data_IF_547692449388
#
_entry.id   IF_547692449388
#
_cell.length_a   1.000
_cell.length_b   1.000
_cell.length_c   1.000
_cell.angle_alpha   90.00
_cell.angle_beta   90.00
_cell.angle_gamma   90.00
#
_symmetry.space_group_name_H-M   'P 1'
#
loop_
_entity.id
_entity.type
_entity.pdbx_description
1 polymer ?
#
# COMPACT_ATOMS: atom_id res chain seq x y z
N UNK A 1 -15.26 -8.43 -28.89
CA UNK A 1 -15.77 -8.81 -27.41
C UNK A 1 -15.29 -7.93 -26.56
N UNK A 2 -16.62 -6.91 -26.20
CA UNK A 2 -15.99 -5.71 -25.37
C UNK A 2 -15.99 -6.52 -24.27
N UNK A 3 -14.64 -6.20 -22.94
CA UNK A 3 -14.55 -6.74 -22.19
C UNK A 3 -15.53 -5.58 -20.91
N UNK A 4 -16.09 -6.14 -20.09
CA UNK A 4 -16.96 -5.19 -19.02
C UNK A 4 -16.47 -4.20 -18.64
N UNK A 5 -16.97 -2.92 -18.48
CA UNK A 5 -16.78 -1.82 -17.78
C UNK A 5 -15.88 -2.17 -16.55
N UNK A 6 -14.46 -2.06 -16.30
CA UNK A 6 -13.98 -2.24 -14.90
C UNK A 6 -14.57 -1.42 -13.97
N UNK A 7 -15.26 -2.21 -12.76
CA UNK A 7 -16.00 -1.36 -11.80
C UNK A 7 -15.07 -0.26 -10.94
N UNK A 8 -13.80 -0.15 -11.20
CA UNK A 8 -13.30 0.71 -10.67
C UNK A 8 -12.43 1.64 -11.75
N UNK A 9 -13.24 1.91 -12.85
CA UNK A 9 -12.87 3.07 -13.68
C UNK A 9 -13.24 4.18 -12.81
N UNK A 10 -12.53 5.41 -12.71
CA UNK A 10 -13.19 6.87 -12.07
C UNK A 10 -12.57 7.78 -13.56
N UNK A 11 -13.71 8.19 -13.92
CA UNK A 11 -13.58 9.79 -14.71
C UNK A 11 -12.18 10.31 -14.35
N UNK A 12 -11.42 10.77 -15.54
CA UNK A 12 -10.27 11.69 -15.21
C UNK A 12 -10.63 12.94 -14.15
N UNK A 13 -11.84 13.57 -14.86
CA UNK A 13 -12.59 14.96 -13.83
C UNK A 13 -12.85 14.08 -12.37
N UNK A 14 -13.28 13.28 -12.21
CA UNK A 14 -14.15 12.53 -11.02
C UNK A 14 -12.71 12.22 -9.77
N UNK A 15 -11.71 12.44 -10.81
CA UNK A 15 -10.80 11.39 -9.68
C UNK A 15 -9.68 12.84 -9.65
N UNK A 16 -9.87 13.51 -10.46
CA UNK A 16 -9.12 14.67 -10.36
C UNK A 16 -9.60 15.87 -9.13
N UNK A 17 -10.95 15.80 -8.84
CA UNK A 17 -12.37 16.36 -8.15
C UNK A 17 -11.90 15.67 -6.81
N UNK A 18 -11.84 14.21 -6.78
CA UNK A 18 -11.60 13.25 -5.37
C UNK A 18 -10.21 13.90 -4.91
N UNK A 19 -8.89 13.99 -5.55
CA UNK A 19 -8.01 14.66 -5.01
C UNK A 19 -7.56 15.86 -4.86
N UNK A 20 -8.45 16.44 -4.82
CA UNK A 20 -8.64 17.88 -4.44
C UNK A 20 -7.96 18.80 -5.56
N UNK A 21 -8.12 18.38 -6.17
CA UNK A 21 -6.58 18.90 -7.71
C UNK A 21 -7.70 20.13 -8.56
N UNK A 22 -7.37 21.10 -8.39
CA UNK A 22 -8.17 22.19 -9.34
C UNK A 22 -8.38 21.83 -10.69
N UNK A 23 -8.84 23.11 -11.47
CA UNK A 23 -9.34 22.38 -12.58
C UNK A 23 -8.31 22.77 -14.31
N UNK A 24 -7.10 23.21 -13.11
CA UNK A 24 -5.75 23.02 -14.35
C UNK A 24 -4.58 22.72 -13.75
N UNK A 25 -4.96 21.30 -13.15
CA UNK A 25 -4.26 20.48 -12.88
C UNK A 25 -3.22 19.39 -14.28
N UNK A 26 -1.79 19.11 -13.34
CA UNK A 26 -1.13 18.96 -14.78
C UNK A 26 -0.24 17.96 -14.85
N UNK A 27 0.93 17.45 -14.97
CA UNK A 27 1.41 16.13 -15.25
C UNK A 27 2.58 16.13 -13.53
N UNK A 28 2.74 17.86 -13.33
CA UNK A 28 3.57 17.70 -11.85
C UNK A 28 2.75 17.19 -11.07
N UNK A 29 1.27 17.52 -11.09
CA UNK A 29 0.39 17.74 -10.18
C UNK A 29 0.21 16.65 -9.73
N UNK A 30 0.30 14.85 -11.10
CA UNK A 30 0.28 13.80 -10.91
C UNK A 30 1.62 13.42 -10.08
N UNK A 31 2.68 13.86 -10.34
CA UNK A 31 3.73 13.39 -9.94
C UNK A 31 3.89 13.81 -8.55
N UNK A 32 3.20 14.91 -8.20
CA UNK A 32 3.46 14.88 -6.60
C UNK A 32 2.22 14.04 -5.68
N UNK A 33 1.65 13.90 -6.70
CA UNK A 33 0.34 12.48 -5.50
C UNK A 33 1.00 11.42 -5.79
N UNK A 34 1.52 10.93 -6.59
CA UNK A 34 2.07 9.51 -6.93
C UNK A 34 2.92 9.22 -5.82
N UNK A 35 4.32 10.68 -5.65
CA UNK A 35 5.26 10.38 -4.74
C UNK A 35 4.16 10.54 -3.11
N UNK A 36 3.60 11.30 -2.97
CA UNK A 36 2.81 11.25 -1.31
C UNK A 36 2.73 9.56 -1.41
N UNK A 37 2.01 9.25 -1.81
CA UNK A 37 1.62 7.62 -1.96
C UNK A 37 2.60 6.76 -1.81
N UNK A 38 3.17 6.88 -2.44
CA UNK A 38 4.17 6.34 -1.97
C UNK A 38 5.33 6.43 -1.24
N UNK A 39 5.40 7.55 -0.65
CA UNK A 39 5.66 8.30 0.79
C UNK A 39 4.79 7.51 2.13
N UNK A 40 4.25 7.88 1.91
CA UNK A 40 2.70 6.52 2.55
C UNK A 40 2.75 5.72 2.64
N UNK A 41 3.38 4.84 1.93
CA UNK A 41 3.94 3.56 1.49
C UNK A 41 5.23 2.82 2.57
N UNK A 42 5.90 3.63 2.60
CA UNK A 42 7.03 3.91 3.55
C UNK A 42 8.04 3.91 2.50
N UNK A 43 8.50 4.13 1.09
CA UNK A 43 9.41 4.50 0.27
C UNK A 43 9.97 5.65 0.59
N UNK A 44 11.37 6.22 0.33
CA UNK A 44 11.94 7.58 0.49
C UNK A 44 11.48 7.74 -0.82
N UNK A 45 11.30 8.77 -1.14
CA UNK A 45 11.12 9.32 -2.81
C UNK A 45 11.68 10.49 -3.21
N UNK A 46 12.54 10.69 -4.62
CA UNK A 46 13.55 11.69 -5.02
C UNK A 46 12.68 12.16 -6.11
N UNK A 47 12.22 13.61 -5.94
CA UNK A 47 11.70 13.85 -7.51
C UNK A 47 12.83 14.29 -8.26
N UNK A 48 12.49 14.82 -10.20
CA UNK A 48 13.53 15.31 -10.66
C UNK A 48 14.51 14.99 -10.88
N UNK A 49 15.24 13.15 -10.65
CA UNK A 49 16.24 13.72 -10.90
C UNK A 49 17.06 13.35 -11.71
N UNK A 50 17.99 14.08 -12.05
CA UNK A 50 18.97 14.08 -13.25
C UNK A 50 19.47 13.55 -12.93
N UNK A 51 19.59 12.79 -14.55
CA UNK A 51 21.12 11.41 -14.73
C UNK A 51 21.82 11.92 -15.95
N UNK A 52 22.99 11.25 -16.22
CA UNK A 52 24.20 11.38 -17.41
C UNK A 52 24.64 12.69 -17.13
N UNK A 53 25.29 12.98 -17.68
CA UNK A 53 26.14 14.16 -17.87
C UNK A 53 25.48 15.52 -18.35
N UNK A 54 25.22 16.68 -17.91
CA UNK A 54 24.42 17.99 -18.15
C UNK A 54 25.28 18.50 -20.10
N UNK A 55 26.55 17.70 -20.07
CA UNK A 55 27.31 18.01 -21.65
C UNK A 55 26.53 16.79 -22.66
N UNK A 56 26.47 16.22 -22.49
CA UNK A 56 26.67 14.18 -23.17
C UNK A 56 24.73 14.20 -23.54
N UNK A 57 24.10 15.00 -22.94
CA UNK A 57 22.26 14.82 -22.65
C UNK A 57 22.15 13.85 -21.61
N UNK A 58 21.62 15.07 -20.64
CA UNK A 58 20.76 14.52 -19.12
C UNK A 58 19.36 14.53 -19.66
N UNK A 59 18.94 13.24 -18.90
CA UNK A 59 17.91 12.95 -18.67
C UNK A 59 17.11 13.22 -17.31
N UNK A 60 16.10 13.41 -17.13
CA UNK A 60 15.90 14.00 -15.70
C UNK A 60 14.16 12.60 -15.63
N UNK A 61 14.86 11.80 -14.29
CA UNK A 61 13.78 11.05 -13.67
C UNK A 61 12.40 11.29 -12.95
N UNK A 62 11.26 11.53 -13.57
CA UNK A 62 10.42 12.52 -12.53
C UNK A 62 10.04 11.70 -11.07
N UNK A 63 10.44 10.07 -11.06
CA UNK A 63 10.08 9.85 -9.47
C UNK A 63 11.06 8.86 -9.28
N UNK A 64 12.11 8.78 -8.30
CA UNK A 64 13.00 7.87 -7.97
C UNK A 64 12.62 7.00 -6.62
N UNK A 65 12.17 5.95 -6.34
CA UNK A 65 11.48 5.70 -5.39
C UNK A 65 12.06 4.37 -4.69
N UNK A 66 12.67 4.66 -3.05
CA UNK A 66 13.80 3.53 -2.76
C UNK A 66 12.81 2.69 -1.24
N UNK A 67 12.98 1.51 -1.57
CA UNK A 67 12.49 1.11 -0.05
C UNK A 67 13.41 0.03 0.44
N UNK A 68 13.87 0.12 1.61
CA UNK A 68 14.29 -1.08 2.08
C UNK A 68 13.42 -2.25 2.95
N UNK A 69 12.90 -3.30 2.30
CA UNK A 69 12.03 -4.15 2.74
C UNK A 69 12.39 -4.90 4.29
N UNK A 70 11.80 -5.85 4.86
CA UNK A 70 11.75 -6.70 6.06
C UNK A 70 12.84 -7.24 5.90
N UNK A 71 13.53 -7.41 5.13
CA UNK A 71 14.83 -8.50 4.94
C UNK A 71 15.90 -7.57 4.72
N UNK A 72 15.90 -6.23 4.67
CA UNK A 72 17.35 -5.59 4.50
C UNK A 72 17.16 -5.47 2.61
N UNK A 73 16.95 -5.99 1.85
CA UNK A 73 16.37 -5.81 0.54
C UNK A 73 15.93 -4.70 -0.35
N UNK A 74 16.95 -3.99 -0.57
CA UNK A 74 16.80 -2.67 -0.83
C UNK A 74 15.68 -2.94 -2.45
N UNK A 75 14.55 -2.23 -2.39
CA UNK A 75 13.78 -1.92 -4.15
C UNK A 75 14.08 -0.61 -4.07
N UNK A 76 14.35 -0.34 -5.60
CA UNK A 76 14.43 0.78 -6.63
C UNK A 76 13.71 0.66 -7.43
N UNK A 77 12.63 1.94 -7.74
CA UNK A 77 12.20 2.02 -8.74
C UNK A 77 11.81 3.52 -9.86
N UNK A 78 12.15 2.91 -10.46
CA UNK A 78 12.26 4.23 -11.41
C UNK A 78 10.55 4.09 -11.68
N UNK A 79 10.07 5.68 -11.72
CA UNK A 79 9.11 5.84 -12.02
C UNK A 79 9.06 7.08 -13.33
N UNK A 80 8.15 7.50 -14.72
CA UNK A 80 7.75 8.01 -14.96
C UNK A 80 6.51 8.43 -15.35
N UNK A 81 5.82 9.41 -15.00
CA UNK A 81 4.73 10.01 -14.87
C UNK A 81 4.76 10.58 -16.32
N UNK A 82 2.68 10.52 -16.42
CA UNK A 82 2.45 11.20 -17.85
C UNK A 82 1.06 11.50 -17.26
N UNK A 83 0.40 13.10 -17.72
CA UNK A 83 -0.78 13.15 -17.40
C UNK A 83 -1.84 12.27 -17.98
N UNK A 84 -1.56 12.19 -19.16
CA UNK A 84 -2.67 10.75 -19.86
C UNK A 84 -1.58 9.68 -20.77
N UNK A 85 -1.83 8.31 -20.55
CA UNK A 85 -1.45 7.48 -21.44
C UNK A 85 -2.03 7.10 -22.15
N UNK A 86 -1.87 8.32 -23.14
CA UNK A 86 -2.44 8.18 -24.63
C UNK A 86 -1.23 6.74 -25.52
N UNK A 87 -1.37 6.35 -26.85
CA UNK A 87 -0.66 5.50 -26.92
C UNK A 87 0.88 6.12 -27.64
N UNK A 88 0.59 7.70 -27.59
CA UNK A 88 2.14 8.41 -28.20
C UNK A 88 2.98 8.91 -26.91
N UNK A 89 2.13 9.48 -25.42
CA UNK A 89 2.79 9.15 -24.46
C UNK A 89 3.25 8.29 -23.90
N UNK A 90 2.65 6.98 -23.72
CA UNK A 90 3.34 5.79 -23.28
C UNK A 90 4.60 5.37 -24.33
N UNK A 91 4.33 5.68 -25.31
CA UNK A 91 5.37 5.89 -26.57
C UNK A 91 6.83 6.11 -25.78
N UNK A 92 6.71 7.88 -25.56
CA UNK A 92 7.28 8.61 -24.70
C UNK A 92 8.47 8.02 -23.75
N UNK A 93 7.05 8.06 -22.88
CA UNK A 93 7.77 7.51 -21.19
C UNK A 93 8.38 6.07 -21.24
N UNK A 94 8.03 4.85 -21.92
CA UNK A 94 8.86 3.99 -21.87
C UNK A 94 10.06 4.06 -22.54
N UNK A 95 10.20 5.11 -23.68
CA UNK A 95 11.81 5.39 -24.39
C UNK A 95 12.48 6.11 -23.59
N UNK A 96 12.18 6.97 -22.58
CA UNK A 96 12.66 7.88 -20.96
C UNK A 96 13.37 6.72 -20.33
N UNK A 97 12.18 5.85 -19.84
CA UNK A 97 12.65 4.96 -19.41
C UNK A 97 13.45 3.35 -19.38
N UNK A 98 13.44 3.09 -20.67
CA UNK A 98 14.37 2.45 -20.64
C UNK A 98 15.79 2.97 -21.12
N UNK A 99 16.23 4.61 -21.53
CA UNK A 99 17.41 5.33 -21.02
C UNK A 99 17.57 5.49 -19.68
N UNK A 100 17.01 5.48 -19.00
CA UNK A 100 17.36 5.61 -17.56
C UNK A 100 17.88 4.58 -16.62
N UNK A 101 17.23 3.48 -17.15
CA UNK A 101 17.44 2.16 -16.52
C UNK A 101 19.62 2.01 -16.93
N UNK A 102 20.29 2.44 -17.75
CA UNK A 102 21.10 2.87 -17.93
C UNK A 102 21.83 3.21 -16.79
N UNK A 103 21.31 4.56 -16.36
CA UNK A 103 21.94 5.17 -15.02
C UNK A 103 21.46 4.52 -13.66
N UNK A 104 20.63 3.99 -13.94
CA UNK A 104 20.41 3.50 -12.88
C UNK A 104 20.08 1.55 -12.79
N UNK A 105 21.68 0.95 -12.47
CA UNK A 105 22.19 -0.20 -13.07
C UNK A 105 21.09 -1.30 -12.12
N UNK A 106 21.03 -0.48 -10.78
CA UNK A 106 20.40 -1.78 -9.97
C UNK A 106 19.00 -1.34 -9.42
N UNK A 107 18.35 -0.72 -10.53
CA UNK A 107 17.11 -0.97 -10.45
C UNK A 107 16.45 -1.98 -10.05
N UNK A 108 14.85 -2.15 -9.51
CA UNK A 108 14.10 -3.15 -9.39
C UNK A 108 13.04 -3.16 -10.23
N UNK A 109 12.56 -2.32 -9.83
CA UNK A 109 11.16 -1.79 -11.09
C UNK A 109 11.44 -0.84 -11.66
N UNK A 110 10.63 -1.08 -13.56
CA UNK A 110 10.39 -0.08 -13.85
C UNK A 110 8.39 0.35 -14.26
N UNK A 111 7.77 1.70 -13.91
CA UNK A 111 6.93 1.78 -14.25
C UNK A 111 6.84 3.01 -14.64
N UNK A 112 5.87 3.45 -15.25
CA UNK A 112 5.07 4.47 -15.88
C UNK A 112 3.54 4.58 -15.39
N UNK A 113 3.04 5.65 -15.15
CA UNK A 113 2.35 5.99 -14.17
C UNK A 113 1.46 7.65 -14.90
N UNK A 114 0.04 7.11 -15.04
CA UNK A 114 -0.76 8.06 -15.99
C UNK A 114 -2.53 8.19 -15.62
N UNK A 115 -3.20 8.68 -16.02
CA UNK A 115 -4.58 8.66 -16.55
C UNK A 115 -4.87 7.59 -17.22
N UNK A 116 -5.46 7.13 -17.53
CA UNK A 116 -6.21 6.58 -18.75
C UNK A 116 -7.45 7.08 -19.15
N UNK A 117 -6.96 7.20 -20.55
CA UNK A 117 -8.18 8.05 -21.23
C UNK A 117 -9.62 7.93 -21.34
N UNK A 118 -10.20 8.10 -21.31
CA UNK A 118 -12.14 8.28 -21.54
C UNK A 118 -12.73 8.32 -22.93
N UNK A 119 -11.98 8.71 -23.61
CA UNK A 119 -12.38 9.15 -24.81
C UNK A 119 -12.18 8.39 -25.76
N UNK A 120 -13.15 7.82 -26.54
CA UNK A 120 -12.77 7.01 -27.96
C UNK A 120 -12.24 6.06 -27.75
N UNK A 121 -11.36 4.96 -28.64
CA UNK A 121 -10.13 4.13 -28.56
C UNK A 121 -9.26 4.11 -27.83
N UNK A 122 -8.71 5.37 -27.43
CA UNK A 122 -7.51 5.59 -26.53
C UNK A 122 -7.38 4.86 -25.70
N UNK A 123 -8.36 4.63 -24.44
CA UNK A 123 -8.15 4.00 -23.10
C UNK A 123 -8.04 2.34 -23.50
N UNK A 124 -8.68 1.79 -24.51
CA UNK A 124 -8.73 0.61 -25.01
C UNK A 124 -6.87 -0.06 -25.35
N UNK A 125 -6.64 1.14 -26.50
CA UNK A 125 -5.48 0.83 -26.83
C UNK A 125 -4.36 1.43 -26.02
N UNK A 126 -4.04 2.19 -24.88
CA UNK A 126 -3.39 2.29 -23.52
C UNK A 126 -3.10 0.86 -22.89
N UNK A 127 -4.16 0.55 -22.58
CA UNK A 127 -4.38 -1.02 -21.60
C UNK A 127 -3.54 -2.13 -22.64
N UNK A 128 -3.95 -2.37 -24.27
CA UNK A 128 -2.60 -2.80 -24.99
C UNK A 128 -1.49 -2.81 -25.03
N UNK A 129 -1.20 -1.69 -25.29
CA UNK A 129 0.22 -0.65 -25.02
C UNK A 129 0.70 -1.20 -23.47
N UNK A 130 -0.30 -1.34 -22.76
CA UNK A 130 0.59 -1.40 -21.35
C UNK A 130 0.88 -2.87 -21.41
N UNK A 131 -0.05 -3.41 -21.57
CA UNK A 131 0.20 -5.22 -21.83
C UNK A 131 1.10 -5.80 -22.45
N UNK A 132 1.75 -4.69 -24.08
CA UNK A 132 2.73 -5.12 -24.54
C UNK A 132 3.98 -4.84 -24.14
N UNK A 133 4.17 -3.65 -23.52
CA UNK A 133 5.30 -3.21 -22.78
C UNK A 133 5.48 -4.22 -21.78
N UNK A 134 4.85 -4.50 -20.45
CA UNK A 134 4.69 -5.22 -19.48
C UNK A 134 5.58 -6.52 -20.46
N UNK A 135 5.17 -6.86 -20.95
CA UNK A 135 5.63 -8.19 -21.91
C UNK A 135 6.62 -8.27 -22.44
N UNK A 136 7.21 -6.85 -22.90
CA UNK A 136 8.42 -7.28 -23.97
C UNK A 136 9.73 -6.55 -23.37
N UNK A 137 9.56 -5.45 -22.08
CA UNK A 137 10.29 -4.77 -21.85
C UNK A 137 10.50 -4.61 -20.08
N UNK A 138 9.13 -5.60 -20.10
CA UNK A 138 9.26 -5.71 -18.14
C UNK A 138 8.86 -4.38 -17.07
N UNK A 139 8.40 -3.24 -18.35
CA UNK A 139 8.05 -2.40 -17.82
C UNK A 139 6.39 -1.98 -17.26
N UNK A 140 5.92 -2.10 -15.95
CA UNK A 140 4.82 -2.11 -15.36
C UNK A 140 3.88 -0.58 -15.73
N UNK A 141 2.83 -0.46 -16.15
CA UNK A 141 1.97 0.41 -16.17
C UNK A 141 1.17 0.90 -15.14
N UNK A 142 0.67 2.06 -14.54
CA UNK A 142 -0.34 1.78 -13.46
C UNK A 142 -1.49 3.29 -13.64
N UNK A 143 -2.77 2.75 -14.62
CA UNK A 143 -3.15 3.55 -14.61
C UNK A 143 -4.28 4.51 -13.21
N UNK A 144 -3.80 5.39 -12.89
CA UNK A 144 -3.97 5.65 -11.46
C UNK A 144 -5.99 5.92 -11.17
N UNK A 145 -6.37 6.50 -12.23
CA UNK A 145 -8.03 6.52 -12.09
C UNK A 145 -8.64 5.28 -12.47
N UNK A 146 -7.97 3.99 -12.34
CA UNK A 146 -8.63 2.35 -12.71
C UNK A 146 -7.87 1.87 -11.22
N UNK A 147 -7.16 2.17 -10.19
CA UNK A 147 -6.45 1.17 -9.28
C UNK A 147 -6.59 1.82 -7.69
N UNK A 148 -7.18 0.74 -7.60
CA UNK A 148 -7.91 1.09 -5.84
C UNK A 148 -6.65 1.53 -4.60
N UNK A 149 -5.30 1.20 -4.95
CA UNK A 149 -4.41 1.86 -4.04
C UNK A 149 -4.41 3.14 -4.68
N UNK A 150 -4.92 3.74 -5.26
CA UNK A 150 -4.54 4.71 -5.66
C UNK A 150 -5.72 5.55 -5.74
N UNK A 151 -6.84 5.03 -5.27
CA UNK A 151 -8.18 5.72 -5.39
C UNK A 151 -7.64 6.82 -3.94
N UNK A 152 -8.25 8.69 -4.49
CA UNK A 152 -7.81 9.54 -3.62
C UNK A 152 -8.68 9.08 -2.61
N UNK A 153 -8.79 9.33 -1.33
CA UNK A 153 -9.28 9.42 -0.19
C UNK A 153 -10.53 10.49 -1.07
N UNK A 154 -11.79 10.22 -0.59
CA UNK A 154 -12.68 11.51 -0.74
C UNK A 154 -12.44 12.81 -0.18
N UNK A 155 -12.26 13.52 -0.91
CA UNK A 155 -12.31 14.90 -0.45
C UNK A 155 -12.66 14.99 0.91
N UNK A 156 -12.60 14.84 1.74
CA UNK A 156 -13.13 14.92 3.22
C UNK A 156 -12.80 16.75 3.46
N UNK A 157 -13.41 17.71 1.99
CA UNK A 157 -13.22 18.98 2.51
C UNK A 157 -14.64 19.78 3.59
N UNK A 158 -14.47 18.99 4.63
CA UNK A 158 -15.17 19.21 6.17
C UNK A 158 -14.30 18.68 6.66
N UNK A 159 -13.42 17.89 7.03
CA UNK A 159 -12.62 17.61 8.29
C UNK A 159 -11.51 18.56 8.39
N UNK A 160 -11.39 18.63 10.12
CA UNK A 160 -10.59 19.75 10.18
C UNK A 160 -9.37 19.16 10.31
N UNK A 161 -7.97 20.15 10.14
CA UNK A 161 -6.98 19.59 10.11
C UNK A 161 -6.77 18.50 11.75
N UNK A 162 -7.31 19.15 12.95
CA UNK A 162 -6.88 18.57 14.04
C UNK A 162 -7.50 17.13 13.93
N UNK A 163 -8.82 16.66 12.89
CA UNK A 163 -8.96 15.09 12.94
C UNK A 163 -8.29 14.38 11.94
N UNK A 164 -7.70 15.34 11.23
CA UNK A 164 -6.78 14.55 10.22
C UNK A 164 -5.48 13.73 10.88
N UNK A 165 -5.13 14.89 11.94
CA UNK A 165 -4.14 14.57 12.96
C UNK A 165 -3.90 13.08 13.40
N UNK A 166 -5.47 13.17 14.11
CA UNK A 166 -6.05 12.10 15.18
C UNK A 166 -6.41 10.77 14.15
N UNK A 167 -6.66 10.61 13.34
CA UNK A 167 -6.57 9.08 12.24
C UNK A 167 -5.65 8.80 11.73
N UNK A 168 -4.22 9.58 11.80
CA UNK A 168 -3.13 9.21 11.29
C UNK A 168 -2.37 8.99 12.43
N UNK A 169 -2.58 9.32 13.08
CA UNK A 169 -2.19 8.91 14.96
C UNK A 169 -2.85 7.56 15.61
N UNK A 170 -4.11 7.31 14.98
CA UNK A 170 -4.72 6.04 15.00
C UNK A 170 -4.30 5.14 14.10
N UNK A 171 -4.33 5.12 13.16
CA UNK A 171 -3.48 4.46 11.94
C UNK A 171 -2.30 3.87 12.51
N UNK A 172 -1.38 4.64 12.90
CA UNK A 172 -0.14 4.85 13.25
C UNK A 172 -0.46 3.59 14.40
N UNK A 173 -0.79 3.74 15.34
CA UNK A 173 -1.15 3.15 16.88
C UNK A 173 -1.71 1.88 16.26
N UNK A 174 -2.47 1.53 15.18
CA UNK A 174 -3.37 0.23 15.14
C UNK A 174 -2.26 -0.60 14.16
N UNK A 175 -1.65 0.19 13.59
CA UNK A 175 -0.34 -0.82 13.10
C UNK A 175 0.71 -1.18 13.81
N UNK A 176 1.03 -0.34 14.58
CA UNK A 176 2.13 -0.66 15.88
C UNK A 176 1.20 -1.91 16.94
N UNK A 177 0.08 -1.69 16.93
CA UNK A 177 -0.53 -3.20 17.67
C UNK A 177 -0.55 -4.34 17.11
N UNK A 178 -0.77 -4.46 15.89
CA UNK A 178 -0.86 -5.45 14.65
C UNK A 178 0.48 -5.54 14.63
N UNK A 179 1.89 -5.12 14.57
CA UNK A 179 3.24 -5.98 14.99
C UNK A 179 3.42 -6.23 15.76
N UNK A 180 3.36 -5.58 17.13
CA UNK A 180 3.47 -6.51 18.79
C UNK A 180 2.35 -7.69 18.98
N UNK A 181 1.37 -7.56 18.35
CA UNK A 181 0.58 -8.94 18.40
C UNK A 181 1.22 -9.92 17.40
N UNK A 182 2.24 -10.03 16.21
CA UNK A 182 2.52 -10.74 15.32
C UNK A 182 3.99 -10.94 16.20
N UNK A 183 4.52 -10.20 16.70
CA UNK A 183 5.79 -10.33 17.55
C UNK A 183 5.50 -11.17 18.61
N UNK A 184 4.38 -10.83 19.75
CA UNK A 184 3.96 -11.77 20.78
C UNK A 184 3.91 -13.00 20.49
N UNK A 185 3.06 -13.02 19.29
CA UNK A 185 2.53 -14.46 18.78
C UNK A 185 3.97 -15.23 18.30
N UNK A 186 4.63 -14.46 17.59
CA UNK A 186 6.11 -15.40 17.19
C UNK A 186 6.99 -16.01 18.34
N UNK A 187 7.06 -15.48 19.52
CA UNK A 187 7.66 -15.19 20.94
C UNK A 187 7.27 -16.62 21.38
N UNK A 188 5.56 -16.54 21.46
CA UNK A 188 5.05 -17.55 22.05
C UNK A 188 4.97 -18.67 21.37
N UNK A 189 4.85 -18.61 20.40
CA UNK A 189 4.92 -20.68 19.14
C UNK A 189 6.81 -20.44 19.87
N UNK A 190 7.62 -19.76 19.96
CA UNK A 190 8.90 -20.44 20.24
C UNK A 190 9.64 -20.69 21.81
N UNK A 191 8.82 -20.49 22.63
CA UNK A 191 8.43 -20.62 24.07
C UNK A 191 7.45 -21.74 24.48
N UNK A 192 6.35 -21.52 23.98
CA UNK A 192 4.96 -22.54 24.38
C UNK A 192 5.38 -24.15 22.77
N UNK A 193 6.08 -24.78 23.19
CA UNK A 193 5.05 -26.06 22.42
C UNK A 193 4.07 -26.75 23.29
N UNK A 194 3.11 -26.96 22.82
CA UNK A 194 1.87 -27.46 23.15
C UNK A 194 1.84 -28.69 24.10
N UNK A 195 2.72 -29.39 23.63
CA UNK A 195 3.16 -31.04 23.55
C UNK A 195 4.25 -31.24 24.90
N UNK A 196 4.54 -30.15 25.84
CA UNK A 196 5.41 -30.66 26.80
C UNK A 196 4.15 -29.93 28.25
N UNK A 197 3.13 -29.79 28.11
CA UNK A 197 2.70 -29.03 29.06
C UNK A 197 1.36 -30.39 28.91
N UNK A 198 0.92 -30.80 27.80
CA UNK A 198 -0.03 -32.10 28.06
C UNK A 198 0.76 -33.22 29.06
N UNK A 199 2.08 -33.84 28.72
CA UNK A 199 2.89 -34.40 29.02
C UNK A 199 3.13 -34.07 30.86
N UNK A 200 2.88 -32.63 31.43
CA UNK A 200 3.05 -32.70 32.80
C UNK A 200 2.20 -32.70 33.46
N UNK A 201 0.87 -32.10 32.87
CA UNK A 201 -0.58 -32.22 33.76
C UNK A 201 -0.73 -33.50 33.59
N UNK A 202 -0.69 -34.84 32.60
CA UNK A 202 -0.88 -35.99 32.70
C UNK A 202 -0.57 -36.94 33.82
N UNK A 203 1.33 -36.25 33.76
CA UNK A 203 1.28 -37.50 35.14
C UNK A 203 1.10 -36.73 36.54
N UNK A 204 0.41 -35.84 35.99
CA UNK A 204 0.29 -35.37 37.88
C UNK A 204 -1.32 -35.41 38.48
N UNK A 205 -2.29 -35.86 37.38
CA UNK A 205 -3.58 -36.27 37.48
C UNK A 205 -3.35 -37.75 37.32
N UNK A 206 -3.43 -38.66 38.28
CA UNK A 206 -3.56 -40.14 37.94
C UNK A 206 -4.92 -40.17 37.81
N UNK A 207 -5.17 -40.98 36.50
CA UNK A 207 -6.01 -41.46 36.22
C UNK A 207 -7.48 -41.38 37.17
N UNK A 208 -8.65 -40.91 36.43
CA UNK A 208 -9.53 -40.87 36.67
C UNK A 208 -10.66 -40.42 35.86
N UNK A 209 -11.62 -41.19 34.76
CA UNK A 209 -12.72 -41.54 33.25
C UNK A 209 -14.02 -40.76 34.23
N UNK A 210 -14.83 -39.89 34.10
CA UNK A 210 -15.70 -39.97 34.41
C UNK A 210 -16.38 -38.64 33.13
N UNK A 211 -17.14 -38.88 32.84
CA UNK A 211 -18.53 -37.69 32.51
C UNK A 211 -18.49 -37.16 30.94
N UNK A 212 -19.05 -37.37 30.29
CA UNK A 212 -19.55 -36.84 29.10
C UNK A 212 -19.85 -35.72 28.66
N UNK A 213 -19.36 -34.82 28.24
CA UNK A 213 -20.49 -32.87 28.35
C UNK A 213 -21.34 -32.97 27.47
N UNK A 214 -22.43 -32.92 27.46
CA UNK A 214 -23.63 -32.82 27.18
C UNK A 214 -23.74 -31.59 26.43
N UNK A 215 -23.42 -30.88 25.47
CA UNK A 215 -24.06 -29.81 24.52
C UNK A 215 -25.03 -29.25 24.86
N UNK A 216 -25.57 -28.10 25.78
CA UNK A 216 -27.05 -27.44 25.95
C UNK A 216 -26.72 -26.13 25.66
N UNK A 217 -26.98 -25.76 24.06
CA UNK A 217 -26.98 -24.20 23.74
C UNK A 217 -27.70 -23.12 24.25
N UNK A 218 -27.38 -22.03 25.17
CA UNK A 218 -27.70 -20.97 25.00
C UNK A 218 -27.26 -19.78 25.06
N UNK A 219 -26.78 -19.54 23.82
CA UNK A 219 -25.73 -18.59 23.61
C UNK A 219 -26.11 -16.85 24.27
N UNK A 220 -25.66 -16.32 25.24
CA UNK A 220 -25.46 -15.25 25.55
C UNK A 220 -24.68 -14.51 24.92
N UNK A 221 -24.95 -14.20 23.54
CA UNK A 221 -23.63 -12.77 22.98
C UNK A 221 -23.28 -12.16 24.23
N UNK A 222 -21.94 -11.34 24.83
CA UNK A 222 -21.45 -10.54 25.57
C UNK A 222 -21.30 -9.42 24.44
N UNK A 223 -22.00 -8.79 24.43
CA UNK A 223 -21.78 -7.46 23.48
C UNK A 223 -20.85 -6.98 24.23
N UNK A 224 -19.67 -6.70 23.87
CA UNK A 224 -18.57 -6.16 23.81
C UNK A 224 -18.38 -4.62 23.70
N UNK A 225 -18.69 -3.65 24.51
CA UNK A 225 -19.20 -1.94 24.48
C UNK A 225 -17.46 -2.03 23.89
N UNK A 226 -17.60 -0.63 22.75
CA UNK A 226 -16.31 0.20 22.31
C UNK A 226 -16.06 0.86 23.93
N UNK A 227 -16.29 1.11 24.55
CA UNK A 227 -15.90 1.69 25.95
C UNK A 227 -15.28 0.68 26.52
N UNK A 228 -15.40 -1.08 26.95
CA UNK A 228 -14.72 -1.92 27.49
C UNK A 228 -14.01 -2.01 27.33
N UNK A 229 -13.25 -2.17 25.44
CA UNK A 229 -12.42 -1.92 24.68
C UNK A 229 -11.09 -1.35 25.17
N UNK A 230 -11.86 0.06 25.67
CA UNK A 230 -10.68 1.39 26.05
C UNK A 230 -10.34 0.89 27.62
N UNK A 231 -10.91 0.50 28.38
CA UNK A 231 -10.88 -0.18 29.49
C UNK A 231 -9.95 -0.74 29.56
N UNK A 232 -10.14 -2.18 28.98
CA UNK A 232 -9.23 -3.63 28.69
C UNK A 232 -7.77 -3.02 28.04
N UNK A 233 -7.62 -1.70 27.30
CA UNK A 233 -6.23 -1.35 27.19
C UNK A 233 -5.62 -1.12 27.80
N UNK A 234 -6.50 0.16 28.33
CA UNK A 234 -5.60 0.99 30.10
C UNK A 234 -5.16 -0.01 30.77
N UNK A 235 -6.16 -0.50 31.44
CA UNK A 235 -5.84 -1.82 32.36
C UNK A 235 -4.18 -2.59 31.30
N UNK A 236 -4.20 -3.03 30.03
CA UNK A 236 -2.68 -3.63 30.03
C UNK A 236 -1.68 -2.72 30.22
N UNK A 237 -1.67 -1.47 29.96
CA UNK A 237 -0.62 -0.54 30.16
C UNK A 237 -0.31 -0.54 31.27
N UNK A 238 -1.12 -0.29 32.28
CA UNK A 238 -1.03 -0.10 33.93
C UNK A 238 0.11 -1.84 34.31
N UNK A 239 -0.51 -2.88 33.71
CA UNK A 239 -0.11 -4.19 34.00
C UNK A 239 1.67 -3.64 33.68
N UNK A 240 1.87 -3.21 32.11
CA UNK A 240 3.11 -3.12 31.31
C UNK A 240 4.61 -2.12 32.30
N UNK A 241 3.28 -1.00 32.58
CA UNK A 241 4.16 -0.16 33.44
C UNK A 241 4.56 -0.11 34.75
N UNK A 242 4.03 -1.09 35.90
CA UNK A 242 4.00 -1.53 36.57
C UNK A 242 5.19 -2.50 37.03
N UNK A 243 5.73 -3.27 35.76
CA UNK A 243 6.76 -4.56 35.47
C UNK A 243 8.03 -4.15 34.66
N UNK A 244 8.05 -3.23 34.31
CA UNK A 244 9.36 -2.33 34.21
C UNK A 244 9.87 -1.52 34.67
#
# INVERSE_FOLDING_TARGET
MHSSPNKNYISPDKFAKRAGWNKKWNEHTLQMYAKRKLEDQGYTVKDEVWIGNKTVGAGRIDLLATKIDSTGKERIIIIECKKWLTTKDMGEAMGQIEMYKTYVPNHTDRVVIGMKPNWGNAGYDAERRALMAKNTTGINTVFINTHIDFEPDEADDTRSPTEKLLDNIAYGFQQSFKWLGKFAWKQTKKHFRPWRLTKFLWSKTGGHSYGSYSYGSRGRKFRIRRSDLWLMAIAGIFILVIWF
#
